data_IF_806538480332
#
_entry.id   IF_806538480332
#
_cell.length_a   1.000
_cell.length_b   1.000
_cell.length_c   1.000
_cell.angle_alpha   90.00
_cell.angle_beta   90.00
_cell.angle_gamma   90.00
#
_symmetry.space_group_name_H-M   'P 1'
#
loop_
_entity.id
_entity.type
_entity.pdbx_description
1 polymer ?
#
# COMPACT_ATOMS: atom_id res chain seq x y z
N UNK A 1 -5.53 -30.71 4.32
CA UNK A 1 -4.06 -30.04 3.21
C UNK A 1 -4.73 -30.31 1.43
N UNK A 2 -4.41 -29.26 0.65
CA UNK A 2 -4.59 -28.80 -0.48
C UNK A 2 -6.07 -28.37 -0.87
N UNK A 3 -5.57 -26.65 -0.65
CA UNK A 3 -6.36 -25.39 -0.78
C UNK A 3 -5.22 -24.10 -1.37
N UNK A 4 -4.34 -25.14 -2.42
CA UNK A 4 -3.51 -24.36 -3.49
C UNK A 4 -3.87 -24.55 -4.98
N UNK A 5 -4.48 -24.80 -5.93
CA UNK A 5 -4.65 -24.18 -7.26
C UNK A 5 -5.89 -24.44 -7.91
N UNK A 6 -6.51 -23.47 -8.22
CA UNK A 6 -7.60 -23.04 -9.82
C UNK A 6 -7.67 -21.65 -9.88
N UNK A 7 -8.39 -20.37 -8.92
CA UNK A 7 -8.54 -19.42 -9.19
C UNK A 7 -8.13 -18.62 -9.48
N UNK A 8 -7.21 -18.17 -10.51
CA UNK A 8 -6.44 -17.14 -11.10
C UNK A 8 -6.88 -16.44 -12.11
N UNK A 9 -7.83 -17.60 -13.11
CA UNK A 9 -7.49 -17.40 -15.01
C UNK A 9 -8.58 -17.15 -14.87
N UNK A 10 -9.95 -16.20 -14.84
CA UNK A 10 -11.06 -16.16 -15.67
C UNK A 10 -11.03 -14.35 -16.01
N UNK A 11 -11.24 -14.13 -17.40
CA UNK A 11 -11.37 -13.03 -17.79
C UNK A 11 -12.84 -12.25 -17.46
N UNK A 12 -13.61 -12.86 -17.49
CA UNK A 12 -15.00 -12.19 -17.56
C UNK A 12 -15.73 -12.47 -15.79
N UNK A 13 -15.14 -12.94 -15.09
CA UNK A 13 -15.90 -12.91 -13.74
C UNK A 13 -16.16 -11.08 -13.06
N UNK A 14 -16.94 -10.64 -13.00
CA UNK A 14 -17.35 -9.29 -11.94
C UNK A 14 -16.52 -9.65 -10.69
N UNK A 15 -15.24 -9.54 -10.70
CA UNK A 15 -14.40 -9.89 -9.08
C UNK A 15 -15.36 -9.97 -7.97
N UNK A 16 -15.81 -10.90 -7.22
CA UNK A 16 -16.24 -10.85 -5.87
C UNK A 16 -15.88 -10.18 -4.88
N UNK A 17 -16.75 -8.88 -4.79
CA UNK A 17 -16.20 -7.75 -4.25
C UNK A 17 -14.87 -7.43 -3.55
N UNK A 18 -14.07 -6.99 -4.84
CA UNK A 18 -12.34 -7.26 -4.16
C UNK A 18 -12.51 -6.23 -3.31
N UNK A 19 -12.42 -6.39 -1.86
CA UNK A 19 -11.93 -5.64 -0.48
C UNK A 19 -10.66 -4.48 -0.78
N UNK A 20 -10.58 -3.23 -1.08
CA UNK A 20 -9.42 -3.28 -1.35
C UNK A 20 -9.13 -2.54 0.08
N UNK A 21 -7.84 -3.03 0.03
CA UNK A 21 -7.07 -2.69 1.48
C UNK A 21 -6.32 -1.61 1.23
N UNK A 22 -6.79 0.10 1.97
CA UNK A 22 -6.25 1.03 1.63
C UNK A 22 -5.77 2.14 3.01
N UNK A 23 -4.25 2.17 2.97
CA UNK A 23 -4.19 3.41 4.12
C UNK A 23 -4.08 4.67 3.52
N UNK A 24 -5.09 5.53 4.06
CA UNK A 24 -5.46 6.79 3.51
C UNK A 24 -4.06 7.75 4.52
N UNK A 25 -3.74 7.59 5.51
CA UNK A 25 -2.82 8.94 5.88
C UNK A 25 -1.86 7.93 6.73
N UNK A 26 -0.16 8.29 5.76
CA UNK A 26 0.90 8.20 6.39
C UNK A 26 1.68 9.23 5.76
N UNK A 27 2.73 9.17 7.43
CA UNK A 27 4.03 10.23 6.76
C UNK A 27 5.52 9.23 7.10
N UNK A 28 5.66 10.16 5.54
CA UNK A 28 7.66 9.33 5.51
C UNK A 28 8.60 10.61 6.23
N UNK A 29 10.03 9.84 6.43
CA UNK A 29 10.99 11.30 6.86
C UNK A 29 10.89 12.32 6.26
N UNK A 30 10.36 12.70 5.39
CA UNK A 30 9.81 14.40 4.27
C UNK A 30 8.74 14.86 5.50
N UNK A 31 8.00 14.13 6.70
CA UNK A 31 7.79 15.02 7.26
C UNK A 31 8.23 15.32 8.91
N UNK A 32 7.93 16.51 9.15
CA UNK A 32 8.40 17.18 10.64
C UNK A 32 7.92 15.55 11.66
N UNK A 33 7.04 15.65 11.40
CA UNK A 33 6.50 14.59 12.54
C UNK A 33 6.84 12.72 12.62
N UNK A 34 7.64 12.72 11.32
CA UNK A 34 7.90 10.94 11.00
C UNK A 34 9.61 11.07 10.83
N UNK A 35 10.25 10.12 11.56
CA UNK A 35 11.53 9.24 11.46
C UNK A 35 11.51 8.28 10.73
N UNK A 36 10.20 7.41 9.80
CA UNK A 36 10.42 6.68 9.19
C UNK A 36 11.01 6.69 7.73
N UNK A 37 12.39 5.88 7.33
CA UNK A 37 12.53 5.84 6.47
C UNK A 37 11.98 5.51 4.27
N UNK A 38 10.99 6.37 3.89
CA UNK A 38 10.96 6.12 2.72
C UNK A 38 11.24 4.13 2.46
N UNK A 39 12.31 3.91 2.18
CA UNK A 39 12.55 2.63 2.18
C UNK A 39 12.12 1.55 3.00
N UNK A 40 12.21 2.16 4.22
CA UNK A 40 10.79 1.17 5.49
C UNK A 40 10.04 0.86 5.35
N UNK A 41 9.15 2.33 4.79
CA UNK A 41 7.80 2.39 4.83
C UNK A 41 7.92 1.86 3.32
N UNK A 42 7.93 1.57 2.03
CA UNK A 42 8.06 1.00 1.07
C UNK A 42 8.22 -0.91 1.29
N UNK A 43 8.64 -1.09 2.46
CA UNK A 43 8.48 -2.32 2.71
C UNK A 43 7.89 -3.24 3.72
N UNK A 44 7.47 -2.13 4.64
CA UNK A 44 6.12 -2.31 5.59
C UNK A 44 4.58 -2.21 5.05
N UNK A 45 4.67 -1.35 3.72
CA UNK A 45 3.51 -1.34 2.60
C UNK A 45 3.29 -2.48 2.34
N UNK A 46 4.44 -3.23 1.65
CA UNK A 46 4.25 -4.35 0.85
C UNK A 46 4.05 -5.39 1.58
N UNK A 47 4.76 -5.57 2.92
CA UNK A 47 4.26 -6.73 4.04
C UNK A 47 2.62 -6.75 4.59
N UNK A 48 2.33 -5.83 4.35
CA UNK A 48 0.57 -5.41 5.25
C UNK A 48 -0.18 -5.49 3.56
N UNK A 49 0.52 -6.14 2.69
CA UNK A 49 -0.30 -6.12 1.29
C UNK A 49 -1.35 -5.21 1.43
N UNK A 50 -1.44 -3.99 1.56
CA UNK A 50 -2.13 -3.10 0.78
C UNK A 50 -1.77 -2.74 -0.67
N UNK A 51 -3.03 -2.29 -0.97
CA UNK A 51 -3.64 -2.14 -2.84
C UNK A 51 -3.71 -0.44 -2.98
N UNK A 52 -3.61 0.31 -1.78
CA UNK A 52 -2.98 1.94 -1.88
C UNK A 52 -2.85 2.33 -0.46
N UNK A 53 -2.07 3.04 -0.96
CA UNK A 53 -1.26 4.03 0.33
C UNK A 53 -1.43 5.61 -0.25
N UNK A 54 -2.06 6.48 0.31
CA UNK A 54 -1.83 7.87 0.45
C UNK A 54 -0.73 8.53 1.28
N UNK A 55 0.48 9.12 0.47
CA UNK A 55 1.54 10.06 0.89
C UNK A 55 0.97 11.18 1.73
N UNK A 56 1.02 11.57 2.57
CA UNK A 56 0.07 12.57 3.41
C UNK A 56 1.25 13.28 4.72
N UNK A 57 2.08 13.64 4.01
CA UNK A 57 3.45 14.52 4.71
C UNK A 57 2.95 15.64 5.11
N UNK A 58 3.19 16.38 6.12
CA UNK A 58 2.48 17.95 6.60
C UNK A 58 3.80 18.93 5.42
N UNK A 59 2.96 19.42 4.78
CA UNK A 59 3.13 20.63 4.10
C UNK A 59 4.16 20.36 2.87
N UNK A 60 3.82 18.97 2.64
CA UNK A 60 5.03 18.71 1.39
C UNK A 60 4.40 17.68 0.67
N UNK A 61 4.88 17.38 -0.43
CA UNK A 61 4.87 16.16 -1.22
C UNK A 61 5.57 15.40 -1.63
N UNK A 62 7.07 15.71 -0.96
CA UNK A 62 8.57 14.90 -1.83
C UNK A 62 8.41 13.67 -1.26
N UNK A 63 7.64 13.56 -0.07
CA UNK A 63 7.91 11.65 0.11
C UNK A 63 7.21 11.03 -0.99
N UNK A 64 6.00 11.54 -1.55
CA UNK A 64 5.15 10.83 -2.28
C UNK A 64 5.77 10.81 -4.02
N UNK A 65 6.71 12.08 -4.22
CA UNK A 65 7.35 11.90 -5.27
C UNK A 65 8.78 10.70 -5.92
N UNK A 66 8.74 10.47 -4.30
CA UNK A 66 10.12 9.36 -3.39
C UNK A 66 9.56 8.11 -3.42
N UNK A 67 8.31 7.75 -3.28
CA UNK A 67 7.82 6.48 -2.92
C UNK A 67 7.21 5.55 -3.78
#
# INVERSE_FOLDING_TARGET
MREERFIRDDPLRPAESSRVRIDMHTHSEYSPDSRTPLAEQVRAIRSARLDVVCATDHNTIEGALRL
#
